data_IF_027479324292
#
_entry.id   IF_027479324292
#
_cell.length_a   1.000
_cell.length_b   1.000
_cell.length_c   1.000
_cell.angle_alpha   90.00
_cell.angle_beta   90.00
_cell.angle_gamma   90.00
#
_symmetry.space_group_name_H-M   'P 1'
#
loop_
_entity.id
_entity.type
_entity.pdbx_description
1 polymer ?
#
# COMPACT_ATOMS: atom_id res chain seq x y z
N UNK A 1 4.17 -20.10 15.96
CA UNK A 1 4.44 -20.10 14.77
C UNK A 1 3.13 -19.66 13.58
N UNK A 2 2.66 -20.27 13.56
CA UNK A 2 0.91 -19.51 12.40
C UNK A 2 0.61 -18.52 12.63
N UNK A 3 0.81 -17.64 13.54
CA UNK A 3 0.73 -15.94 13.44
C UNK A 3 1.86 -15.47 12.79
N UNK A 4 2.58 -15.88 12.96
CA UNK A 4 3.79 -15.33 12.26
C UNK A 4 3.78 -15.93 10.53
N UNK A 5 3.45 -17.31 9.80
CA UNK A 5 3.41 -17.69 8.98
C UNK A 5 2.29 -16.61 8.22
N UNK A 6 1.07 -16.91 8.89
CA UNK A 6 -0.01 -15.64 8.61
C UNK A 6 0.50 -14.47 8.33
N UNK A 7 1.01 -13.48 8.79
CA UNK A 7 1.81 -12.54 9.16
C UNK A 7 2.93 -11.74 8.03
N UNK A 8 3.88 -13.17 7.48
CA UNK A 8 4.62 -12.82 6.80
C UNK A 8 3.19 -13.48 5.01
N UNK A 9 2.55 -14.37 5.39
CA UNK A 9 1.23 -14.37 3.85
C UNK A 9 1.07 -12.62 3.57
N UNK A 10 0.47 -12.34 4.61
CA UNK A 10 -0.23 -11.30 4.57
C UNK A 10 0.26 -10.09 3.62
N UNK A 11 1.85 -9.84 4.60
CA UNK A 11 2.34 -9.02 4.21
C UNK A 11 2.91 -9.04 2.74
N UNK A 12 2.93 -10.39 2.09
CA UNK A 12 4.10 -10.63 0.64
C UNK A 12 2.38 -10.38 -0.36
N UNK A 13 1.44 -10.84 0.52
CA UNK A 13 0.12 -10.41 -0.58
C UNK A 13 -0.17 -8.62 -0.48
N UNK A 14 -0.16 -7.90 0.64
CA UNK A 14 0.09 -6.47 0.48
C UNK A 14 1.07 -5.94 -0.59
N UNK A 15 2.13 -6.45 -0.39
CA UNK A 15 3.30 -6.12 -1.29
C UNK A 15 3.82 -6.18 -2.46
N UNK A 16 2.42 -7.73 -2.68
CA UNK A 16 2.33 -7.92 -4.20
C UNK A 16 1.02 -6.60 -4.92
N UNK A 17 0.82 -6.81 -4.46
CA UNK A 17 -0.97 -5.89 -4.14
C UNK A 17 -0.27 -4.10 -4.83
N UNK A 18 0.49 -3.78 -3.64
CA UNK A 18 1.41 -2.68 -4.01
C UNK A 18 2.25 -2.38 -5.10
N UNK A 19 3.13 -3.55 -5.56
CA UNK A 19 4.14 -3.86 -6.61
C UNK A 19 2.97 -3.80 -7.90
N UNK A 20 1.94 -4.46 -8.01
CA UNK A 20 1.15 -4.05 -9.16
C UNK A 20 0.44 -3.12 -9.51
N UNK A 21 0.11 -2.25 -8.55
CA UNK A 21 -0.59 -0.83 -8.76
C UNK A 21 0.42 0.09 -9.23
N UNK A 22 2.06 0.27 -8.62
CA UNK A 22 3.19 0.50 -9.42
C UNK A 22 3.75 0.30 -10.84
N UNK A 23 4.09 -0.52 -11.13
CA UNK A 23 4.36 -1.64 -12.24
C UNK A 23 3.26 -1.43 -13.17
N UNK A 24 2.41 -1.96 -13.13
CA UNK A 24 1.16 -2.37 -14.46
C UNK A 24 0.08 -1.61 -14.36
N UNK A 25 -0.71 -1.26 -13.31
CA UNK A 25 -1.70 -0.64 -13.17
C UNK A 25 -1.71 0.83 -13.84
N UNK A 26 -0.88 1.69 -12.96
CA UNK A 26 -0.18 2.87 -13.09
C UNK A 26 0.18 3.07 -13.93
N UNK A 27 1.33 1.97 -14.96
CA UNK A 27 1.55 2.44 -16.37
C UNK A 27 0.63 2.56 -17.04
N UNK A 28 -0.25 1.70 -17.29
CA UNK A 28 -1.10 1.10 -18.30
C UNK A 28 -2.38 2.12 -17.66
N UNK A 29 -2.94 2.69 -16.92
CA UNK A 29 -3.64 4.23 -16.56
C UNK A 29 -2.93 5.35 -17.58
N UNK A 30 -1.65 5.70 -16.93
CA UNK A 30 -1.43 6.69 -17.61
C UNK A 30 -1.32 6.82 -19.14
N UNK A 31 -1.49 5.88 -19.52
CA UNK A 31 -1.61 5.91 -21.32
C UNK A 31 -3.51 6.04 -21.82
N UNK A 32 -3.96 6.42 -20.75
CA UNK A 32 -5.24 7.19 -20.87
C UNK A 32 -5.61 8.29 -20.91
N UNK A 33 -6.35 9.19 -21.91
CA UNK A 33 -6.59 10.69 -22.26
C UNK A 33 -7.01 10.87 -20.76
N UNK A 34 -7.08 12.43 -20.34
CA UNK A 34 -7.28 12.83 -18.62
C UNK A 34 -8.00 12.51 -18.25
N UNK A 35 -9.27 12.69 -18.53
CA UNK A 35 -10.72 12.33 -17.95
C UNK A 35 -10.71 10.89 -17.67
N UNK A 36 -10.43 9.72 -18.99
CA UNK A 36 -10.69 8.46 -18.56
C UNK A 36 -9.42 8.01 -17.85
N UNK A 37 -8.20 8.61 -17.28
CA UNK A 37 -7.24 8.33 -16.06
C UNK A 37 -7.58 9.02 -14.83
N UNK A 38 -8.55 9.98 -14.74
CA UNK A 38 -9.29 9.81 -13.64
C UNK A 38 -10.27 9.79 -13.34
N UNK A 39 -10.77 8.98 -14.12
CA UNK A 39 -12.48 7.97 -14.09
C UNK A 39 -11.87 6.77 -13.56
N UNK A 40 -10.88 6.10 -13.93
CA UNK A 40 -10.67 4.63 -13.94
C UNK A 40 -9.86 5.00 -12.40
N UNK A 41 -9.43 5.89 -12.28
CA UNK A 41 -8.24 5.79 -11.02
C UNK A 41 -8.87 5.87 -9.73
N UNK A 42 -9.91 6.94 -9.96
CA UNK A 42 -11.05 7.13 -8.45
C UNK A 42 -11.61 5.72 -8.02
N UNK A 43 -12.45 4.65 -8.69
CA UNK A 43 -12.61 3.61 -7.87
C UNK A 43 -11.68 2.65 -8.39
N UNK A 44 -10.48 2.75 -8.76
CA UNK A 44 -9.31 1.74 -8.73
C UNK A 44 -8.85 1.87 -7.05
N UNK A 45 -8.64 3.51 -6.36
CA UNK A 45 -7.94 3.95 -5.53
C UNK A 45 -9.30 3.43 -4.16
N UNK A 46 -10.66 3.86 -4.44
CA UNK A 46 -11.03 3.21 -3.54
C UNK A 46 -10.92 2.24 -2.77
N UNK A 47 -11.29 1.01 -3.93
CA UNK A 47 -10.88 -0.12 -3.32
C UNK A 47 -9.73 -1.10 -3.30
N UNK A 48 -8.46 0.15 -3.71
CA UNK A 48 -7.50 -0.36 -3.26
C UNK A 48 -6.73 -0.38 -2.28
N UNK A 49 -7.26 1.46 -1.75
CA UNK A 49 -7.12 1.72 -0.34
C UNK A 49 -8.04 0.75 0.70
N UNK A 50 -8.98 0.30 0.33
CA UNK A 50 -9.56 -0.59 1.74
C UNK A 50 -8.94 -1.84 1.53
N UNK A 51 -8.87 -2.74 0.59
CA UNK A 51 -7.40 -3.85 0.48
C UNK A 51 -6.64 -3.36 1.29
N UNK A 52 -5.98 -2.63 0.84
CA UNK A 52 -4.04 -2.74 1.00
C UNK A 52 -4.27 -2.00 2.74
N UNK A 53 -5.31 -1.31 3.03
CA UNK A 53 -5.13 -0.89 4.84
C UNK A 53 -5.73 -2.01 5.56
N UNK A 54 -6.96 -2.85 5.37
CA UNK A 54 -7.00 -4.37 5.64
C UNK A 54 -5.92 -5.34 5.87
N UNK A 55 -5.22 -5.32 4.61
CA UNK A 55 -4.24 -6.06 4.94
C UNK A 55 -3.19 -5.88 5.69
N UNK A 56 -2.57 -4.15 5.88
CA UNK A 56 -1.90 -3.74 6.86
C UNK A 56 -1.90 -4.03 7.87
N UNK A 57 -3.14 -3.71 8.30
CA UNK A 57 -3.63 -3.91 9.86
C UNK A 57 -3.83 -5.22 10.44
N UNK A 58 -4.02 -6.52 9.51
CA UNK A 58 -4.53 -7.90 9.64
C UNK A 58 -2.59 -8.36 10.09
N UNK A 59 -1.57 -8.24 8.90
CA UNK A 59 -0.37 -8.43 8.66
C UNK A 59 0.31 -7.49 9.81
N UNK A 60 -0.08 -6.30 10.28
CA UNK A 60 0.73 -6.44 11.12
C UNK A 60 0.35 -6.72 13.12
N UNK A 61 -1.20 -6.76 12.78
CA UNK A 61 -1.36 -7.00 14.23
C UNK A 61 -1.05 -8.86 14.26
N UNK A 62 -0.97 -9.65 12.96
CA UNK A 62 -0.59 -11.08 13.23
C UNK A 62 1.12 -10.53 13.80
N UNK A 63 1.51 -10.01 13.28
CA UNK A 63 2.98 -9.95 13.81
C UNK A 63 3.31 -9.40 14.98
N UNK A 64 2.47 -8.62 15.33
CA UNK A 64 2.79 -8.59 17.19
C UNK A 64 1.90 -9.39 17.78
N UNK A 65 1.33 -10.64 17.42
CA UNK A 65 0.87 -11.80 17.85
C UNK A 65 2.14 -12.63 17.92
N UNK A 66 2.20 -12.22 16.85
CA UNK A 66 3.65 -13.61 16.60
C UNK A 66 5.01 -13.37 17.59
N UNK A 67 4.89 -12.00 17.69
CA UNK A 67 6.40 -11.83 18.58
C UNK A 67 6.11 -11.98 20.13
N UNK A 68 5.11 -11.90 20.55
CA UNK A 68 4.20 -11.96 21.89
C UNK A 68 4.52 -13.45 22.12
N UNK A 69 3.60 -14.38 21.19
CA UNK A 69 3.35 -15.89 21.24
C UNK A 69 5.01 -16.78 21.48
N UNK A 70 5.82 -16.23 20.46
CA UNK A 70 6.88 -16.59 20.32
C UNK A 70 8.12 -16.42 21.23
N UNK A 71 7.81 -15.31 21.97
CA UNK A 71 9.27 -14.71 22.55
C UNK A 71 10.17 -14.05 21.76
N UNK A 72 9.44 -14.06 20.44
CA UNK A 72 10.43 -13.66 19.46
C UNK A 72 10.80 -11.79 19.34
N UNK A 73 11.42 -11.22 19.44
CA UNK A 73 10.68 -9.22 18.88
C UNK A 73 11.20 -9.10 17.65
N UNK A 74 12.16 -10.32 17.06
CA UNK A 74 11.99 -10.48 15.26
C UNK A 74 11.27 -9.97 14.94
N UNK A 75 10.04 -10.26 14.76
CA UNK A 75 8.51 -10.23 14.50
C UNK A 75 8.05 -8.75 14.64
N UNK A 76 8.26 -8.14 15.28
CA UNK A 76 8.19 -6.52 15.88
C UNK A 76 8.63 -5.57 14.58
N UNK A 77 9.51 -5.62 14.59
CA UNK A 77 9.77 -4.59 13.14
C UNK A 77 8.87 -4.81 11.92
N UNK A 78 8.83 -6.18 11.60
CA UNK A 78 7.82 -6.63 10.25
C UNK A 78 6.52 -5.82 10.58
N UNK A 79 5.97 -6.14 11.61
CA UNK A 79 4.73 -5.29 11.92
C UNK A 79 4.77 -4.14 11.46
N UNK A 80 5.55 -3.01 12.76
CA UNK A 80 5.38 -2.24 12.67
C UNK A 80 5.76 -1.30 11.68
N UNK A 81 6.47 -1.85 10.40
CA UNK A 81 6.49 -1.11 8.83
C UNK A 81 5.50 -1.20 8.53
N UNK A 82 4.84 -2.81 8.62
CA UNK A 82 3.38 -3.10 7.76
C UNK A 82 2.61 -1.90 8.18
N UNK A 83 2.37 -1.65 9.26
CA UNK A 83 1.79 -0.86 9.92
C UNK A 83 1.76 0.97 9.82
N UNK A 84 2.88 1.08 9.93
CA UNK A 84 3.29 2.89 9.23
C UNK A 84 3.01 2.76 8.12
N UNK A 85 2.58 2.37 7.07
CA UNK A 85 1.27 2.59 6.16
C UNK A 85 0.19 3.11 6.22
N UNK A 86 -0.36 2.85 7.26
CA UNK A 86 -1.20 4.16 7.59
C UNK A 86 -1.35 5.87 7.68
N UNK A 87 -0.39 6.09 8.93
CA UNK A 87 0.30 7.18 8.85
C UNK A 87 0.68 8.12 7.46
N UNK A 88 1.89 7.26 6.82
CA UNK A 88 2.53 7.53 5.56
C UNK A 88 1.23 7.72 4.97
N UNK A 89 0.05 7.03 4.47
CA UNK A 89 -0.93 7.02 3.89
C UNK A 89 -1.81 8.49 4.48
N UNK A 90 -2.07 8.57 5.70
CA UNK A 90 -3.24 9.73 6.02
C UNK A 90 -1.84 10.97 5.61
N UNK A 91 -0.92 11.02 6.10
CA UNK A 91 -0.24 12.63 6.36
C UNK A 91 0.43 12.83 4.96
N UNK A 92 0.99 11.92 4.11
CA UNK A 92 2.02 11.97 3.28
C UNK A 92 0.85 11.56 1.60
N UNK A 93 -0.04 10.89 1.51
CA UNK A 93 -0.52 10.50 0.28
C UNK A 93 -1.95 11.32 0.19
N UNK A 94 -2.60 11.27 1.34
CA UNK A 94 -3.86 11.85 1.47
C UNK A 94 -4.22 13.25 1.15
N UNK A 95 -3.48 13.96 1.28
CA UNK A 95 -3.40 15.64 0.58
C UNK A 95 -3.48 15.43 -0.88
N UNK A 96 -2.74 14.82 -1.72
CA UNK A 96 -2.72 13.99 -2.94
C UNK A 96 -4.09 13.76 -3.70
N UNK A 97 -4.75 12.37 -2.74
CA UNK A 97 -5.57 11.70 -3.18
C UNK A 97 -7.17 12.72 -2.94
N UNK A 98 -6.89 13.48 -2.42
CA UNK A 98 -8.89 14.33 -1.76
C UNK A 98 -8.57 15.22 -2.68
N UNK A 99 -7.75 16.04 -3.70
CA UNK A 99 -7.43 16.84 -4.53
C UNK A 99 -7.77 15.88 -5.99
N UNK A 100 -7.38 14.69 -6.27
CA UNK A 100 -8.25 14.19 -7.00
C UNK A 100 -9.35 13.72 -6.75
N UNK A 101 -10.13 13.50 -5.76
CA UNK A 101 -11.16 12.82 -5.67
C UNK A 101 -12.12 14.21 -5.82
N UNK A 102 -11.90 15.06 -5.20
CA UNK A 102 -12.54 16.47 -5.65
C UNK A 102 -12.48 17.08 -7.19
N UNK A 103 -12.13 16.67 -7.98
CA UNK A 103 -11.68 16.86 -9.44
C UNK A 103 -12.69 15.69 -10.12
N UNK A 104 -13.89 16.21 -10.87
CA UNK A 104 -14.84 15.93 -11.53
C UNK A 104 -13.61 15.20 -13.04
N UNK A 105 -14.51 14.50 -13.42
CA UNK A 105 -13.62 14.19 -14.55
C UNK A 105 -13.98 14.83 -15.49
N UNK A 106 -14.89 15.14 -15.86
CA UNK A 106 -15.45 16.38 -16.33
C UNK A 106 -14.46 17.56 -16.59
N UNK A 107 -13.71 18.08 -15.58
CA UNK A 107 -13.03 19.03 -15.70
C UNK A 107 -11.01 18.51 -15.44
N UNK A 108 -10.78 17.49 -15.56
CA UNK A 108 -9.61 16.83 -15.70
C UNK A 108 -8.92 17.31 -17.08
N UNK A 109 -7.48 17.48 -16.34
CA UNK A 109 -6.34 17.80 -17.22
C UNK A 109 -5.15 17.72 -16.96
N UNK A 110 -4.28 18.99 -17.50
CA UNK A 110 -2.65 18.91 -17.38
C UNK A 110 -2.84 18.48 -15.60
N UNK A 111 -3.57 19.17 -14.85
CA UNK A 111 -3.00 19.44 -13.07
C UNK A 111 -3.29 18.43 -12.88
N UNK A 112 -4.29 17.23 -13.02
CA UNK A 112 -4.95 15.88 -12.43
C UNK A 112 -3.86 15.03 -13.02
N UNK A 113 -3.23 14.86 -14.21
CA UNK A 113 -2.19 14.22 -14.87
C UNK A 113 -1.08 14.65 -13.76
N UNK A 114 -0.54 15.74 -13.54
CA UNK A 114 0.18 15.82 -12.31
C UNK A 114 0.77 14.97 -11.28
N UNK A 115 -0.56 15.49 -10.06
CA UNK A 115 -1.47 14.98 -9.29
C UNK A 115 -1.30 13.28 -9.35
N UNK A 116 -1.84 12.64 -10.61
CA UNK A 116 -1.98 10.80 -10.86
C UNK A 116 0.04 10.76 -10.93
N UNK A 117 0.76 11.37 -11.53
CA UNK A 117 2.16 11.01 -11.30
C UNK A 117 2.55 11.14 -10.11
N UNK A 118 2.53 12.06 -9.30
CA UNK A 118 2.63 12.51 -8.06
C UNK A 118 2.38 11.01 -6.77
N UNK A 119 1.19 10.48 -7.29
CA UNK A 119 0.27 10.16 -6.52
C UNK A 119 1.48 8.36 -6.37
N UNK A 120 1.53 8.19 -7.98
CA UNK A 120 2.25 7.16 -8.46
C UNK A 120 4.12 6.93 -7.33
N UNK A 121 4.23 8.06 -7.70
CA UNK A 121 5.75 7.71 -7.14
C UNK A 121 5.98 7.86 -5.28
N UNK A 122 4.42 8.15 -5.06
CA UNK A 122 4.46 8.19 -3.32
C UNK A 122 3.77 6.53 -3.08
N UNK A 123 2.54 6.11 -4.08
CA UNK A 123 2.36 4.68 -4.59
C UNK A 123 3.64 3.92 -4.10
N UNK A 124 5.03 4.01 -4.38
CA UNK A 124 5.98 3.61 -4.81
C UNK A 124 6.71 3.15 -3.38
N UNK A 125 6.42 4.64 -2.55
CA UNK A 125 7.13 4.04 -0.70
C UNK A 125 5.64 3.29 -0.34
N UNK A 126 5.01 3.20 -0.76
CA UNK A 126 4.17 2.04 0.36
C UNK A 126 4.85 0.41 -0.54
N UNK A 127 4.75 0.41 -1.81
CA UNK A 127 5.52 -0.44 -2.17
C UNK A 127 7.29 -1.26 -1.22
N UNK A 128 8.19 -0.42 -1.32
CA UNK A 128 9.08 -0.69 -0.65
C UNK A 128 8.55 -1.10 1.12
N UNK A 129 7.84 0.07 1.42
CA UNK A 129 7.74 -0.38 3.16
C UNK A 129 7.12 -1.84 2.91
N UNK A 130 5.95 -2.30 1.85
CA UNK A 130 5.14 -3.46 2.46
C UNK A 130 6.75 -4.92 1.96
N UNK A 131 7.56 -4.39 1.04
CA UNK A 131 8.94 -5.25 0.89
C UNK A 131 9.66 -5.47 2.35
N UNK A 132 9.98 -4.21 2.42
CA UNK A 132 10.85 -4.17 3.92
C UNK A 132 10.23 -5.48 5.12
N UNK A 133 8.44 -4.88 5.10
CA UNK A 133 7.90 -5.80 5.97
C UNK A 133 7.75 -6.80 5.78
N UNK A 134 7.71 -7.50 4.76
CA UNK A 134 7.63 -8.90 4.02
C UNK A 134 9.08 -9.53 4.20
N UNK A 135 10.08 -9.01 4.44
CA UNK A 135 11.84 -9.70 3.97
C UNK A 135 11.83 -9.37 5.78
N UNK A 136 11.44 -8.53 6.68
CA UNK A 136 11.45 -8.73 7.94
C UNK A 136 11.20 -9.63 8.63
N UNK A 137 9.03 -10.11 8.29
CA UNK A 137 8.75 -11.39 8.52
C UNK A 137 9.70 -12.51 8.07
N UNK A 138 9.60 -12.39 6.97
CA UNK A 138 10.83 -13.69 6.43
C UNK A 138 11.94 -14.19 7.04
N UNK A 139 12.65 -13.21 7.52
CA UNK A 139 13.63 -13.31 8.42
C UNK A 139 13.46 -13.65 9.88
N UNK A 140 12.20 -13.05 10.22
CA UNK A 140 11.91 -13.82 11.77
C UNK A 140 11.48 -15.64 11.40
N UNK A 141 11.23 -15.94 10.39
CA UNK A 141 10.57 -17.07 10.13
C UNK A 141 11.83 -18.42 9.82
N UNK A 142 12.73 -17.84 9.32
CA UNK A 142 13.82 -18.92 8.89
C UNK A 142 15.11 -19.12 9.87
N UNK A 143 14.93 -18.49 11.10
CA UNK A 143 15.75 -18.15 11.85
C UNK A 143 15.53 -18.20 13.62
#
# INVERSE_FOLDING_TARGET
>A
MLAGQLALTVAALFTGAAIYINLVEQPARLGLDDRSLLQQWKPAYERGFRMQASLALAGGVLGLIAAYELRDWRWAPGAVVLLCNWPFTMLVIMPTNRRLEATEPQNAGLESRELILRWGKLHAVRSGLGGLATLAFLWASVR
#
